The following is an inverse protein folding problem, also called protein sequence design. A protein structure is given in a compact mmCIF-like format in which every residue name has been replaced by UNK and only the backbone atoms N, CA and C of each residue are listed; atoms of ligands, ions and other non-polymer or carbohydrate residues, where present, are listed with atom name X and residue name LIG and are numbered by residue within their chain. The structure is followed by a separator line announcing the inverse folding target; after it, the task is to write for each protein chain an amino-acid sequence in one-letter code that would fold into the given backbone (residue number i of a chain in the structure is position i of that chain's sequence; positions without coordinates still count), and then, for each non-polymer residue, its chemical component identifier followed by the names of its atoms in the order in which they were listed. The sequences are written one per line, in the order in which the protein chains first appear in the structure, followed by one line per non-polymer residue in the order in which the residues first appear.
data_IF_909732815191
#
_entry.id   IF_909732815191
#
_cell.length_a   1.000
_cell.length_b   1.000
_cell.length_c   1.000
_cell.angle_alpha   90.00
_cell.angle_beta   90.00
_cell.angle_gamma   90.00
#
_symmetry.space_group_name_H-M   'P 1'
#
loop_
_entity.id
_entity.type
_entity.pdbx_description
1 polymer ?
#
# COMPACT_ATOMS: atom_id res chain seq x y z
N UNK A 1 -0.64 -21.07 50.13
CA UNK A 1 -1.18 -21.88 48.87
C UNK A 1 -0.88 -20.69 47.93
N UNK A 2 -0.31 -19.66 47.39
CA UNK A 2 -0.29 -18.49 47.02
C UNK A 2 0.30 -18.12 45.71
N UNK A 3 0.83 -17.72 45.14
CA UNK A 3 1.99 -17.34 43.69
C UNK A 3 2.11 -18.25 42.85
N UNK A 4 1.88 -18.30 42.08
CA UNK A 4 2.45 -18.83 40.67
C UNK A 4 1.79 -18.62 39.59
N UNK A 5 1.42 -17.40 39.23
CA UNK A 5 0.67 -17.06 37.42
C UNK A 5 1.21 -15.51 37.28
N UNK A 6 2.59 -15.60 36.82
CA UNK A 6 3.06 -14.21 36.27
C UNK A 6 4.14 -14.70 35.34
N UNK A 7 4.57 -15.08 33.94
CA UNK A 7 5.21 -15.33 33.23
C UNK A 7 5.33 -15.58 31.85
N UNK A 8 4.05 -15.23 31.69
CA UNK A 8 3.82 -15.72 29.98
C UNK A 8 3.40 -14.29 28.94
N UNK A 9 3.93 -13.30 29.07
CA UNK A 9 3.92 -12.47 28.26
C UNK A 9 5.49 -11.36 28.76
N UNK A 10 5.96 -11.38 27.66
CA UNK A 10 7.06 -10.75 27.41
C UNK A 10 7.67 -11.50 26.03
N UNK A 11 7.01 -11.09 24.62
CA UNK A 11 7.55 -11.59 23.36
C UNK A 11 7.05 -10.93 22.04
N UNK A 12 7.44 -9.63 22.20
CA UNK A 12 7.97 -8.99 20.64
C UNK A 12 8.52 -7.50 20.78
N UNK A 13 9.58 -7.62 20.21
CA UNK A 13 10.63 -6.69 19.94
C UNK A 13 11.48 -5.72 21.10
N UNK A 14 12.90 -6.69 20.63
CA UNK A 14 13.89 -5.75 20.38
C UNK A 14 15.05 -6.09 19.70
N UNK A 15 15.02 -5.86 18.79
CA UNK A 15 16.51 -6.48 17.55
C UNK A 15 17.84 -6.00 18.76
N UNK A 16 18.59 -6.51 18.59
CA UNK A 16 20.22 -6.42 18.79
C UNK A 16 20.50 -6.12 20.11
N UNK A 17 20.79 -6.68 21.10
CA UNK A 17 22.17 -6.90 21.80
C UNK A 17 22.22 -7.76 22.34
N UNK A 18 23.69 -8.36 22.29
CA UNK A 18 24.19 -9.48 23.07
C UNK A 18 24.12 -9.60 24.44
N UNK A 19 23.46 -10.86 24.77
CA UNK A 19 23.58 -11.12 26.75
C UNK A 19 24.55 -12.27 26.48
N UNK A 20 25.63 -12.55 27.35
CA UNK A 20 26.29 -13.36 27.92
C UNK A 20 25.10 -14.50 28.46
N UNK A 21 26.66 -15.86 28.63
CA UNK A 21 26.15 -16.73 29.13
C UNK A 21 25.30 -17.64 30.12
N UNK A 22 23.71 -17.21 30.00
CA UNK A 22 22.75 -17.98 31.13
C UNK A 22 22.99 -19.47 30.86
N UNK A 23 23.60 -20.30 31.56
CA UNK A 23 23.40 -21.82 31.27
C UNK A 23 22.40 -22.06 32.42
N UNK A 24 21.24 -22.15 32.30
CA UNK A 24 20.18 -22.81 32.01
C UNK A 24 20.29 -24.46 32.12
N UNK A 25 20.41 -25.29 32.52
CA UNK A 25 20.82 -26.66 32.51
C UNK A 25 18.80 -26.87 32.06
N UNK A 26 18.72 -27.10 31.39
CA UNK A 26 16.82 -27.68 31.28
C UNK A 26 16.97 -29.10 31.64
N UNK A 27 16.74 -30.29 32.00
CA UNK A 27 16.67 -31.77 32.75
C UNK A 27 15.62 -32.33 31.33
N UNK A 28 16.63 -32.90 30.65
CA UNK A 28 15.67 -33.85 29.45
C UNK A 28 14.67 -34.63 29.74
N UNK A 29 14.03 -34.83 30.92
CA UNK A 29 12.60 -35.10 31.09
C UNK A 29 11.50 -34.73 31.20
N UNK A 30 11.68 -33.05 30.69
CA UNK A 30 10.68 -32.31 30.80
C UNK A 30 10.08 -31.57 29.07
N UNK A 31 10.99 -32.71 28.49
CA UNK A 31 10.67 -32.69 26.62
C UNK A 31 9.84 -33.84 26.56
N UNK A 32 9.88 -34.81 26.86
CA UNK A 32 9.11 -36.10 26.69
C UNK A 32 7.42 -35.48 27.01
N UNK A 33 7.08 -35.03 27.81
CA UNK A 33 5.73 -34.64 28.01
C UNK A 33 5.17 -33.36 27.31
N UNK A 34 5.85 -32.73 26.48
CA UNK A 34 5.05 -31.53 25.84
C UNK A 34 4.98 -32.23 24.19
N UNK A 35 5.46 -33.30 23.85
CA UNK A 35 5.66 -33.88 22.62
C UNK A 35 4.36 -35.14 22.70
N UNK A 36 3.68 -35.64 23.35
CA UNK A 36 2.71 -36.64 23.97
C UNK A 36 1.16 -35.66 23.20
N UNK A 37 1.39 -34.21 23.46
CA UNK A 37 0.48 -33.68 23.24
C UNK A 37 -0.27 -32.93 22.25
N UNK A 38 0.86 -33.27 21.30
CA UNK A 38 0.94 -32.87 19.84
C UNK A 38 -0.08 -33.78 18.95
N UNK A 39 0.45 -35.34 19.00
CA UNK A 39 -0.02 -36.34 18.35
C UNK A 39 -1.49 -36.36 18.11
N UNK A 40 -2.51 -35.86 19.02
CA UNK A 40 -3.97 -36.29 19.31
C UNK A 40 -4.43 -35.61 17.95
N UNK A 41 -4.14 -34.45 17.27
CA UNK A 41 -4.69 -33.43 16.39
C UNK A 41 -4.38 -33.32 14.85
N UNK A 42 -4.51 -34.61 14.38
CA UNK A 42 -4.19 -35.59 13.31
C UNK A 42 -5.04 -36.30 12.63
N UNK A 43 -5.95 -36.72 13.14
CA UNK A 43 -7.14 -38.05 12.85
C UNK A 43 -8.70 -36.93 12.24
N UNK A 44 -8.66 -36.00 11.20
CA UNK A 44 -9.82 -35.60 10.32
C UNK A 44 -9.37 -35.84 9.00
N UNK A 45 -8.62 -36.65 8.55
CA UNK A 45 -8.42 -36.54 7.03
C UNK A 45 -9.20 -37.54 6.20
N UNK A 46 -10.15 -37.83 7.05
CA UNK A 46 -10.71 -39.35 6.34
C UNK A 46 -12.33 -38.89 6.05
N UNK A 47 -12.43 -37.89 5.84
CA UNK A 47 -14.30 -37.47 5.56
C UNK A 47 -14.46 -37.17 4.12
N UNK A 48 -13.42 -36.98 3.37
CA UNK A 48 -13.28 -36.68 2.14
C UNK A 48 -13.56 -37.48 0.98
N UNK A 49 -13.95 -38.85 1.27
CA UNK A 49 -14.26 -39.82 0.43
C UNK A 49 -15.59 -40.61 0.24
N UNK A 50 -16.56 -39.92 1.29
CA UNK A 50 -17.89 -40.09 1.20
C UNK A 50 -18.73 -39.62 0.08
N UNK A 51 -18.66 -38.65 -0.40
CA UNK A 51 -19.19 -37.51 -1.44
C UNK A 51 -19.18 -37.81 -3.09
N UNK A 52 -18.61 -39.15 -3.47
CA UNK A 52 -18.46 -39.69 -4.59
C UNK A 52 -19.37 -40.46 -4.82
N UNK A 53 -20.49 -41.38 -4.19
CA UNK A 53 -21.53 -41.87 -4.59
C UNK A 53 -22.91 -40.82 -4.85
N UNK A 54 -23.52 -40.33 -5.35
CA UNK A 54 -24.43 -39.56 -5.99
C UNK A 54 -24.62 -39.18 -7.37
N UNK A 55 -24.23 -39.84 -8.52
CA UNK A 55 -24.15 -39.67 -9.88
C UNK A 55 -24.57 -41.44 -10.17
N UNK A 56 -25.86 -41.29 -9.75
CA UNK A 56 -26.63 -42.65 -10.21
C UNK A 56 -27.28 -41.70 -12.09
N UNK A 57 -26.71 -41.69 -12.87
CA UNK A 57 -27.28 -41.18 -13.94
C UNK A 57 -27.94 -42.69 -15.01
N UNK A 58 -29.16 -42.01 -14.54
CA UNK A 58 -30.69 -42.81 -15.27
C UNK A 58 -29.79 -43.43 -16.69
N UNK A 59 -29.69 -44.81 -17.02
CA UNK A 59 -29.42 -45.30 -18.17
C UNK A 59 -30.66 -45.50 -18.42
N UNK A 60 -30.90 -44.47 -19.47
CA UNK A 60 -32.18 -44.93 -20.70
C UNK A 60 -31.92 -45.75 -21.41
N UNK A 61 -32.80 -46.93 -21.65
CA UNK A 61 -33.30 -47.95 -22.51
C UNK A 61 -33.21 -47.52 -23.37
N UNK A 62 -32.33 -47.82 -24.23
CA UNK A 62 -32.58 -47.74 -25.98
C UNK A 62 -33.48 -48.56 -26.32
N UNK A 63 -34.53 -48.11 -27.58
CA UNK A 63 -35.51 -49.13 -27.92
C UNK A 63 -34.58 -49.82 -28.92
N UNK A 64 -34.83 -51.10 -29.04
CA UNK A 64 -34.54 -51.85 -29.90
C UNK A 64 -35.11 -51.54 -31.39
N UNK A 65 -34.21 -51.54 -32.58
CA UNK A 65 -34.73 -51.26 -34.03
C UNK A 65 -35.05 -52.56 -34.31
N UNK A 66 -36.74 -52.36 -34.44
CA UNK A 66 -37.65 -53.16 -35.52
C UNK A 66 -37.00 -53.48 -36.58
N UNK A 67 -36.42 -54.99 -36.88
CA UNK A 67 -36.30 -55.40 -38.24
C UNK A 67 -37.52 -55.38 -39.05
N UNK A 68 -37.79 -54.76 -40.11
CA UNK A 68 -38.09 -54.78 -41.46
C UNK A 68 -38.63 -52.99 -42.25
N UNK A 69 -37.11 -53.25 -43.27
CA UNK A 69 -37.71 -51.98 -44.11
C UNK A 69 -37.17 -52.66 -45.23
N UNK A 70 -37.94 -53.13 -45.76
CA UNK A 70 -37.59 -53.39 -47.37
C UNK A 70 -36.93 -52.82 -48.13
N UNK A 71 -35.77 -53.25 -48.65
CA UNK A 71 -34.30 -52.43 -49.21
C UNK A 71 -34.80 -52.10 -50.99
N UNK A 72 -35.86 -50.78 -51.20
CA UNK A 72 -35.61 -50.83 -52.19
C UNK A 72 -34.33 -50.13 -52.71
N UNK A 73 -33.56 -51.14 -53.76
CA UNK A 73 -33.24 -50.53 -55.07
C UNK A 73 -32.60 -48.87 -55.50
N UNK A 74 -32.59 -48.08 -54.76
CA UNK A 74 -31.80 -47.09 -55.33
C UNK A 74 -30.69 -47.03 -55.83
N UNK A 75 -30.90 -47.01 -57.20
CA UNK A 75 -29.57 -46.99 -57.84
C UNK A 75 -28.60 -45.99 -57.58
N UNK A 76 -27.78 -45.86 -56.86
CA UNK A 76 -26.63 -44.92 -56.54
C UNK A 76 -25.76 -44.56 -57.87
N UNK A 77 -26.21 -43.63 -57.69
CA UNK A 77 -25.12 -42.58 -59.40
C UNK A 77 -24.26 -41.65 -58.05
N UNK A 78 -23.67 -42.08 -56.70
CA UNK A 78 -23.25 -41.87 -56.18
C UNK A 78 -21.77 -41.55 -56.10
N UNK A 79 -21.40 -40.09 -56.97
CA UNK A 79 -20.45 -39.08 -57.32
C UNK A 79 -19.24 -39.87 -55.13
N UNK A 80 -18.17 -40.09 -55.52
CA UNK A 80 -17.44 -40.21 -54.19
C UNK A 80 -17.06 -38.73 -53.62
N UNK A 81 -17.80 -38.06 -53.51
CA UNK A 81 -17.41 -37.01 -52.56
C UNK A 81 -16.28 -37.77 -51.77
N UNK A 82 -14.83 -37.16 -52.04
CA UNK A 82 -13.89 -37.71 -50.77
C UNK A 82 -13.90 -37.10 -49.59
N UNK A 83 -13.56 -37.81 -48.76
CA UNK A 83 -13.67 -37.23 -47.01
C UNK A 83 -12.93 -36.47 -47.07
N UNK A 84 -12.44 -36.10 -47.75
CA UNK A 84 -11.74 -34.01 -48.30
C UNK A 84 -12.66 -33.37 -48.26
N UNK A 85 -13.56 -33.74 -49.29
CA UNK A 85 -14.76 -32.55 -49.41
C UNK A 85 -15.75 -32.69 -48.77
N UNK A 86 -16.40 -34.05 -47.55
CA UNK A 86 -16.66 -33.31 -46.65
C UNK A 86 -15.94 -32.70 -45.37
N UNK A 87 -14.58 -32.67 -45.55
CA UNK A 87 -14.19 -32.01 -44.27
C UNK A 87 -13.54 -30.37 -44.48
N UNK A 88 -13.65 -30.23 -46.18
CA UNK A 88 -13.92 -29.05 -46.44
C UNK A 88 -15.09 -28.63 -46.38
N UNK A 89 -16.59 -29.13 -46.81
CA UNK A 89 -17.52 -28.33 -46.86
C UNK A 89 -17.89 -28.13 -44.94
N UNK A 90 -17.44 -29.02 -43.84
CA UNK A 90 -17.66 -28.45 -41.87
C UNK A 90 -16.33 -27.32 -41.88
N UNK A 91 -15.66 -27.56 -42.41
CA UNK A 91 -14.83 -26.24 -42.12
C UNK A 91 -15.03 -24.63 -42.83
N UNK A 92 -16.18 -24.94 -44.02
CA UNK A 92 -16.29 -23.77 -45.09
C UNK A 92 -18.30 -23.30 -43.47
N UNK A 93 -18.74 -24.28 -43.33
CA UNK A 93 -19.90 -24.16 -42.38
C UNK A 93 -19.29 -23.57 -41.25
N UNK A 94 -18.34 -24.31 -41.02
CA UNK A 94 -18.19 -23.41 -39.31
C UNK A 94 -17.45 -22.07 -39.51
N UNK A 95 -16.87 -21.55 -40.52
CA UNK A 95 -16.17 -20.10 -41.04
C UNK A 95 -17.67 -19.40 -40.83
N UNK A 96 -18.25 -20.06 -42.06
CA UNK A 96 -20.10 -19.24 -41.99
C UNK A 96 -20.46 -18.96 -40.57
N UNK A 97 -20.35 -19.81 -39.94
CA UNK A 97 -21.38 -19.16 -38.48
C UNK A 97 -20.66 -18.40 -37.77
N UNK A 98 -19.27 -18.63 -37.86
CA UNK A 98 -17.93 -17.81 -37.23
C UNK A 98 -18.54 -16.19 -38.00
N UNK A 99 -18.46 -16.01 -38.62
CA UNK A 99 -18.79 -14.92 -39.53
C UNK A 99 -20.22 -14.25 -39.13
N UNK A 100 -20.82 -15.56 -39.10
CA UNK A 100 -22.23 -14.15 -38.85
C UNK A 100 -22.38 -14.18 -37.31
N UNK A 101 -21.74 -15.28 -36.42
CA UNK A 101 -21.47 -14.86 -35.12
C UNK A 101 -20.87 -13.38 -34.40
N UNK A 102 -19.74 -13.33 -35.54
CA UNK A 102 -18.83 -11.74 -35.69
C UNK A 102 -20.27 -10.80 -36.07
N UNK A 103 -20.05 -11.09 -36.95
CA UNK A 103 -21.33 -9.88 -37.27
C UNK A 103 -22.49 -9.54 -36.21
N UNK A 104 -23.03 -9.94 -35.61
CA UNK A 104 -23.93 -10.36 -34.62
C UNK A 104 -23.51 -10.00 -33.21
N UNK A 105 -22.50 -9.80 -33.32
CA UNK A 105 -21.37 -9.10 -32.04
C UNK A 105 -21.06 -8.03 -32.47
N UNK A 106 -20.79 -7.79 -33.84
CA UNK A 106 -20.84 -6.37 -34.06
C UNK A 106 -21.90 -5.42 -34.19
N UNK A 107 -22.71 -5.94 -34.20
CA UNK A 107 -24.12 -5.35 -34.34
C UNK A 107 -24.63 -4.84 -32.54
N UNK A 108 -24.43 -6.29 -32.10
CA UNK A 108 -24.86 -5.81 -30.39
C UNK A 108 -23.32 -4.97 -29.79
N UNK A 109 -22.54 -4.39 -30.01
CA UNK A 109 -21.90 -3.68 -29.85
C UNK A 109 -21.91 -2.62 -30.53
N UNK A 110 -22.31 -2.29 -31.54
CA UNK A 110 -22.74 -0.75 -31.90
C UNK A 110 -24.20 -0.45 -31.14
N UNK A 111 -25.14 -1.24 -30.70
CA UNK A 111 -26.27 -0.80 -30.25
C UNK A 111 -26.02 -0.84 -28.73
N UNK A 112 -25.17 -1.29 -27.82
CA UNK A 112 -24.97 -1.42 -26.21
C UNK A 112 -24.31 0.06 -26.39
N UNK A 113 -23.18 0.55 -27.77
CA UNK A 113 -22.42 1.95 -27.90
C UNK A 113 -22.88 3.15 -27.84
N UNK A 114 -24.38 2.59 -28.70
CA UNK A 114 -25.19 3.87 -29.36
C UNK A 114 -26.36 4.08 -27.76
N UNK A 115 -26.62 3.27 -26.95
CA UNK A 115 -27.37 3.34 -26.07
C UNK A 115 -26.34 4.01 -24.86
N UNK A 116 -25.32 3.86 -24.80
CA UNK A 116 -24.32 4.42 -23.60
C UNK A 116 -24.03 6.20 -24.23
N UNK A 117 -24.28 6.51 -25.59
CA UNK A 117 -24.38 7.56 -26.02
C UNK A 117 -25.35 8.23 -26.10
N UNK A 118 -26.57 7.38 -25.81
CA UNK A 118 -28.00 8.06 -25.90
C UNK A 118 -27.80 8.77 -24.09
N UNK A 119 -27.59 7.38 -23.25
CA UNK A 119 -27.34 8.08 -22.09
C UNK A 119 -26.67 9.31 -21.74
N UNK A 120 -25.46 9.10 -22.26
CA UNK A 120 -24.47 10.43 -21.87
C UNK A 120 -24.93 11.37 -22.35
N UNK A 121 -25.73 11.73 -23.49
CA UNK A 121 -26.13 12.88 -23.64
C UNK A 121 -27.54 12.99 -22.81
N UNK A 122 -28.16 12.43 -22.64
CA UNK A 122 -29.22 12.44 -21.62
C UNK A 122 -28.89 13.14 -20.78
N UNK A 123 -27.18 12.95 -20.31
CA UNK A 123 -27.16 13.13 -18.19
C UNK A 123 -26.45 14.83 -18.71
N UNK A 124 -26.05 14.86 -20.02
CA UNK A 124 -25.52 16.13 -20.48
C UNK A 124 -26.40 17.60 -20.71
N UNK A 125 -27.48 16.90 -21.11
CA UNK A 125 -28.78 17.70 -21.14
C UNK A 125 -29.76 17.91 -19.29
N UNK A 126 -29.28 17.24 -18.74
CA UNK A 126 -29.76 16.97 -17.66
C UNK A 126 -29.56 18.41 -16.24
N UNK A 127 -30.38 19.08 -15.71
CA UNK A 127 -30.29 20.19 -14.88
C UNK A 127 -29.55 19.85 -13.59
N UNK A 128 -28.96 20.51 -12.67
CA UNK A 128 -28.00 19.56 -11.57
C UNK A 128 -29.07 19.05 -10.87
N UNK A 129 -30.52 19.93 -10.57
CA UNK A 129 -31.42 19.59 -9.74
C UNK A 129 -32.20 18.45 -10.32
N UNK A 130 -32.41 18.14 -11.47
CA UNK A 130 -32.97 16.94 -11.68
C UNK A 130 -31.93 16.01 -11.54
N UNK A 131 -30.64 16.08 -12.13
CA UNK A 131 -29.05 15.01 -11.12
C UNK A 131 -29.40 14.97 -9.61
N UNK A 132 -29.78 15.58 -8.95
CA UNK A 132 -29.74 16.02 -7.45
C UNK A 132 -31.24 14.65 -6.77
N UNK A 133 -32.35 15.30 -8.09
CA UNK A 133 -34.04 14.28 -7.79
C UNK A 133 -33.33 12.94 -7.83
N UNK A 134 -33.26 12.88 -8.86
CA UNK A 134 -32.60 10.98 -9.76
C UNK A 134 -31.25 10.46 -8.30
N UNK A 135 -30.63 10.73 -8.33
CA UNK A 135 -29.67 10.53 -7.07
C UNK A 135 -30.24 10.21 -6.18
N UNK A 136 -31.33 11.24 -5.51
CA UNK A 136 -32.26 11.01 -4.13
C UNK A 136 -33.15 9.92 -4.65
N UNK A 137 -33.87 9.58 -5.32
CA UNK A 137 -34.54 8.92 -5.93
C UNK A 137 -34.05 7.22 -6.09
N UNK A 138 -32.49 7.57 -6.56
CA UNK A 138 -31.68 6.02 -6.76
C UNK A 138 -31.66 5.59 -4.95
N UNK A 139 -31.42 6.60 -4.09
CA UNK A 139 -30.81 6.94 -2.75
C UNK A 139 -31.84 5.78 -2.15
N UNK A 140 -33.39 6.50 -2.52
CA UNK A 140 -34.69 5.93 -1.74
C UNK A 140 -35.18 4.70 -2.59
N UNK A 141 -35.04 4.81 -3.59
CA UNK A 141 -34.81 2.78 -3.64
C UNK A 141 -34.26 1.74 -3.32
N UNK A 142 -32.50 2.42 -3.08
CA UNK A 142 -31.76 1.20 -2.69
C UNK A 142 -32.14 1.34 -1.16
N UNK A 143 -32.54 2.50 -0.70
CA UNK A 143 -32.58 2.34 1.12
C UNK A 143 -34.12 0.96 1.06
N UNK A 144 -35.31 1.33 0.63
CA UNK A 144 -36.20 0.61 0.09
C UNK A 144 -35.66 -1.26 -0.35
N UNK A 145 -35.26 -1.55 -1.21
CA UNK A 145 -34.23 -2.71 -1.46
C UNK A 145 -33.81 -3.22 -0.05
N UNK A 146 -32.92 -2.35 0.51
CA UNK A 146 -32.51 -3.00 1.44
C UNK A 146 -33.09 -3.27 2.69
N UNK A 147 -34.40 -2.35 2.98
CA UNK A 147 -34.88 -2.68 3.60
C UNK A 147 -36.32 -4.06 4.10
N UNK A 148 -36.34 -4.32 2.43
CA UNK A 148 -37.14 -5.66 2.33
C UNK A 148 -36.28 -6.74 1.93
N UNK A 149 -34.86 -6.36 2.11
CA UNK A 149 -33.98 -7.66 2.12
C UNK A 149 -33.57 -8.42 3.35
N UNK A 150 -34.14 -9.73 3.50
CA UNK A 150 -33.61 -10.81 4.12
C UNK A 150 -32.10 -10.58 5.03
N UNK A 151 -31.90 -11.12 6.35
CA UNK A 151 -30.90 -11.07 6.89
C UNK A 151 -29.63 -12.48 5.75
N UNK A 152 -30.45 -13.09 5.41
CA UNK A 152 -30.12 -14.32 4.78
C UNK A 152 -28.97 -14.01 3.72
N UNK A 153 -30.09 -13.13 2.92
CA UNK A 153 -29.55 -12.07 1.99
C UNK A 153 -28.77 -11.23 2.03
N UNK A 154 -28.70 -10.27 3.57
CA UNK A 154 -28.03 -9.21 3.19
C UNK A 154 -26.40 -10.34 3.82
N UNK A 155 -26.43 -11.51 4.23
CA UNK A 155 -25.16 -11.97 4.33
C UNK A 155 -24.54 -12.53 3.03
N UNK A 156 -25.14 -13.19 2.57
CA UNK A 156 -24.87 -13.39 0.95
C UNK A 156 -24.65 -12.43 0.50
N UNK A 157 -24.82 -11.38 0.40
CA UNK A 157 -24.44 -10.44 -0.29
C UNK A 157 -22.85 -9.82 0.17
N UNK A 158 -23.02 -9.75 1.39
CA UNK A 158 -21.14 -9.52 2.31
C UNK A 158 -20.52 -10.54 2.16
N UNK A 159 -20.55 -11.59 2.20
CA UNK A 159 -19.93 -12.92 1.48
C UNK A 159 -19.16 -12.70 -0.28
N UNK A 160 -20.22 -12.23 -0.45
CA UNK A 160 -19.91 -12.01 -2.21
C UNK A 160 -18.93 -11.04 -2.17
N UNK A 161 -19.62 -9.95 -1.64
CA UNK A 161 -18.57 -8.59 -1.51
C UNK A 161 -17.39 -8.87 -1.14
N UNK A 162 -16.79 -9.73 -0.37
CA UNK A 162 -16.16 -10.08 0.60
C UNK A 162 -14.86 -11.11 -0.44
N UNK A 163 -15.63 -12.03 -0.45
CA UNK A 163 -15.02 -12.70 -2.00
C UNK A 163 -14.45 -12.15 -3.03
N UNK A 164 -15.25 -11.13 -3.78
CA UNK A 164 -14.92 -10.35 -5.05
C UNK A 164 -13.31 -9.27 -4.63
N UNK A 165 -13.27 -8.73 -3.04
CA UNK A 165 -12.46 -8.19 -2.82
C UNK A 165 -11.49 -8.70 -2.38
N UNK A 166 -11.48 -10.12 -2.16
CA UNK A 166 -9.93 -11.44 -1.95
C UNK A 166 -9.89 -11.96 -3.21
N UNK A 167 -10.36 -11.86 -4.14
CA UNK A 167 -10.05 -12.60 -5.53
C UNK A 167 -9.70 -11.07 -6.13
N UNK A 168 -9.86 -10.05 -5.83
CA UNK A 168 -9.49 -8.73 -6.31
C UNK A 168 -7.94 -8.57 -6.24
N UNK A 169 -7.59 -8.72 -4.57
CA UNK A 169 -6.52 -8.49 -4.23
C UNK A 169 -5.26 -9.27 -4.91
N UNK A 170 -5.90 -10.54 -4.50
CA UNK A 170 -5.04 -11.75 -5.17
C UNK A 170 -4.99 -11.67 -6.45
N UNK A 171 -5.46 -10.93 -7.48
CA UNK A 171 -5.28 -10.29 -9.03
C UNK A 171 -4.08 -9.18 -8.99
N UNK A 172 -4.09 -8.42 -8.13
CA UNK A 172 -3.45 -7.24 -7.80
C UNK A 172 -2.22 -8.00 -7.34
N UNK A 173 -2.09 -8.97 -6.85
CA UNK A 173 -0.51 -9.54 -5.91
C UNK A 173 -0.06 -10.10 -6.98
N UNK A 174 -1.36 -11.24 -7.62
CA UNK A 174 0.01 -11.65 -8.62
C UNK A 174 0.07 -11.15 -9.86
N UNK A 175 -0.37 -9.82 -10.55
CA UNK A 175 0.32 -9.22 -11.62
C UNK A 175 1.39 -8.21 -10.96
N UNK A 176 1.54 -7.89 -9.83
CA UNK A 176 2.13 -7.06 -9.55
C UNK A 176 3.99 -8.12 -9.20
N UNK A 177 3.44 -9.29 -8.67
CA UNK A 177 4.61 -10.37 -8.59
C UNK A 177 4.93 -10.36 -10.14
N UNK A 178 4.58 -10.59 -11.10
CA UNK A 178 4.71 -11.02 -12.47
C UNK A 178 5.30 -9.72 -13.15
N UNK A 179 4.98 -8.92 -12.63
CA UNK A 179 5.51 -7.31 -12.50
C UNK A 179 7.04 -6.90 -12.58
N UNK A 180 7.38 -7.53 -10.95
CA UNK A 180 8.36 -7.76 -10.51
C UNK A 180 9.47 -8.58 -10.81
N UNK A 181 9.18 -9.87 -11.62
CA UNK A 181 9.69 -11.09 -11.59
C UNK A 181 10.39 -10.47 -13.17
N UNK A 182 9.31 -9.71 -14.09
CA UNK A 182 9.96 -8.88 -15.43
C UNK A 182 11.02 -8.04 -15.83
N UNK A 183 10.64 -7.62 -14.29
CA UNK A 183 11.84 -6.39 -13.84
C UNK A 183 13.22 -6.92 -13.28
N UNK A 184 12.66 -7.68 -12.42
CA UNK A 184 14.26 -8.81 -12.13
C UNK A 184 14.95 -9.39 -13.27
N UNK A 185 14.20 -10.35 -14.40
CA UNK A 185 14.88 -10.63 -15.25
C UNK A 185 15.61 -9.67 -16.41
N UNK A 186 14.89 -8.90 -16.75
CA UNK A 186 15.69 -7.37 -17.40
C UNK A 186 16.81 -7.10 -16.92
N UNK A 187 17.06 -6.74 -15.45
CA UNK A 187 17.63 -6.09 -14.89
C UNK A 187 19.24 -7.21 -14.71
N UNK A 188 18.38 -8.38 -14.43
CA UNK A 188 19.70 -9.89 -15.02
C UNK A 188 20.15 -9.86 -16.08
N UNK A 189 19.29 -9.31 -17.22
CA UNK A 189 19.76 -9.91 -18.78
C UNK A 189 20.64 -8.29 -18.75
N UNK A 190 20.17 -7.06 -18.11
CA UNK A 190 21.56 -6.26 -18.68
C UNK A 190 22.69 -6.21 -18.19
N UNK A 191 22.35 -6.82 -16.60
CA UNK A 191 23.90 -6.88 -15.78
C UNK A 191 24.59 -8.23 -16.95
N UNK A 192 24.38 -9.25 -17.37
CA UNK A 192 24.40 -10.67 -18.02
C UNK A 192 25.07 -10.03 -19.25
N UNK A 193 24.56 -8.49 -20.50
CA UNK A 193 24.83 -8.57 -21.02
C UNK A 193 26.22 -7.09 -21.01
N UNK A 194 26.07 -6.54 -19.93
CA UNK A 194 27.71 -5.68 -19.40
C UNK A 194 28.62 -6.40 -19.51
N UNK A 195 28.20 -7.41 -18.61
CA UNK A 195 29.24 -8.83 -18.33
C UNK A 195 29.99 -9.50 -19.62
N UNK A 196 29.34 -9.99 -20.35
CA UNK A 196 29.59 -10.03 -22.13
C UNK A 196 30.29 -9.06 -22.89
N UNK A 197 29.99 -7.56 -22.61
CA UNK A 197 30.55 -6.34 -23.18
C UNK A 197 31.67 -6.14 -22.49
N UNK A 198 32.26 -6.53 -21.42
CA UNK A 198 33.37 -7.13 -20.63
C UNK A 198 34.57 -7.65 -21.05
N UNK A 199 34.77 -8.33 -22.23
CA UNK A 199 35.10 -9.55 -22.93
C UNK A 199 36.59 -8.71 -23.21
N UNK A 200 37.45 -9.38 -21.82
CA UNK A 200 39.08 -9.36 -22.07
C UNK A 200 40.14 -8.03 -22.84
N UNK A 201 39.64 -7.06 -21.97
CA UNK A 201 40.74 -6.07 -21.93
C UNK A 201 41.72 -7.58 -21.00
N UNK A 202 42.68 -7.88 -21.66
CA UNK A 202 43.62 -7.86 -20.77
C UNK A 202 44.24 -7.77 -19.74
N UNK A 203 43.71 -8.28 -18.83
CA UNK A 203 44.39 -7.86 -17.55
C UNK A 203 45.59 -8.05 -17.20
N UNK A 204 46.46 -7.19 -17.78
CA UNK A 204 47.71 -6.62 -17.23
C UNK A 204 47.49 -6.27 -16.22
N UNK A 205 47.89 -7.43 -14.71
CA UNK A 205 48.05 -7.42 -13.46
C UNK A 205 48.60 -5.76 -13.23
N UNK A 206 47.49 -5.08 -12.93
CA UNK A 206 47.23 -3.47 -13.16
C UNK A 206 48.72 -3.39 -12.09
N UNK A 207 49.58 -2.07 -13.34
CA UNK A 207 50.92 -1.44 -13.28
C UNK A 207 50.89 -1.30 -11.62
N UNK A 208 51.72 -1.67 -11.21
CA UNK A 208 52.08 -1.49 -9.58
C UNK A 208 51.88 0.19 -9.21
N UNK A 209 50.67 0.51 -8.55
CA UNK A 209 50.00 1.77 -8.04
C UNK A 209 51.37 3.10 -7.90
N UNK A 210 51.29 4.18 -8.69
CA UNK A 210 52.61 4.95 -8.42
C UNK A 210 52.61 5.57 -7.03
N UNK A 211 53.54 5.39 -6.67
CA UNK A 211 54.03 5.67 -5.29
C UNK A 211 53.23 6.63 -5.27
N UNK A 212 53.61 8.21 -5.54
CA UNK A 212 52.88 9.49 -5.07
C UNK A 212 51.50 9.08 -4.67
N UNK A 213 50.51 8.30 -5.79
CA UNK A 213 48.94 7.61 -5.50
C UNK A 213 48.55 7.12 -4.11
N UNK A 214 49.71 5.97 -4.25
CA UNK A 214 49.70 5.26 -2.95
C UNK A 214 49.74 6.15 -1.55
N UNK A 215 51.03 6.71 -1.45
CA UNK A 215 51.11 7.58 -0.38
C UNK A 215 49.84 8.71 0.02
N UNK A 216 49.39 9.06 -1.04
CA UNK A 216 48.23 10.28 -1.19
C UNK A 216 47.09 9.71 -0.70
N UNK A 217 46.81 8.20 -1.37
CA UNK A 217 45.34 7.52 -1.09
C UNK A 217 45.72 6.75 0.72
N UNK A 218 46.97 6.92 1.16
CA UNK A 218 46.91 6.39 2.58
C UNK A 218 47.09 7.27 3.34
N UNK A 219 47.61 8.68 2.98
CA UNK A 219 46.92 9.87 3.75
C UNK A 219 46.06 10.18 3.73
N UNK A 220 45.19 10.53 3.43
CA UNK A 220 43.92 10.83 2.97
C UNK A 220 42.82 9.92 3.87
N UNK A 221 43.03 7.96 3.60
CA UNK A 221 42.38 7.13 4.28
C UNK A 221 42.90 7.21 5.99
N UNK A 222 44.14 7.83 6.45
CA UNK A 222 44.88 7.84 7.91
C UNK A 222 43.89 8.93 8.50
N UNK A 223 43.82 10.29 7.35
CA UNK A 223 43.09 11.22 7.64
C UNK A 223 41.96 11.01 7.71
N UNK A 224 41.30 10.86 7.26
CA UNK A 224 39.34 9.99 7.33
C UNK A 224 39.36 9.30 8.24
N UNK A 225 40.05 8.22 8.23
CA UNK A 225 39.43 6.79 9.52
C UNK A 225 40.15 7.74 10.80
N UNK A 226 40.86 8.76 10.99
CA UNK A 226 41.09 9.17 12.18
C UNK A 226 40.53 9.49 13.44
N UNK A 227 40.55 9.05 14.74
CA UNK A 227 39.17 8.93 15.47
C UNK A 227 38.89 10.79 15.45
N UNK A 228 39.75 11.47 15.45
CA UNK A 228 39.70 13.30 14.89
C UNK A 228 38.65 13.67 14.39
N UNK A 229 39.18 12.73 12.40
CA UNK A 229 37.82 12.85 11.52
C UNK A 229 36.76 12.15 11.95
N UNK A 230 36.69 11.53 12.54
CA UNK A 230 35.57 10.32 12.99
C UNK A 230 34.71 11.03 14.16
N UNK A 231 35.04 12.00 15.07
CA UNK A 231 34.87 12.38 15.98
C UNK A 231 33.05 13.36 15.62
N UNK A 232 32.25 12.63 16.14
CA UNK A 232 30.64 13.47 16.03
C UNK A 232 30.38 14.33 17.62
N UNK A 233 29.80 15.30 17.51
CA UNK A 233 29.03 15.86 18.12
C UNK A 233 27.76 16.34 17.60
N UNK A 234 26.88 16.36 18.62
CA UNK A 234 25.55 16.48 18.58
C UNK A 234 25.49 18.24 17.95
N UNK A 235 24.46 18.76 16.99
CA UNK A 235 24.36 20.03 16.30
C UNK A 235 23.49 20.71 17.62
N UNK A 236 24.09 21.84 17.87
CA UNK A 236 23.13 22.40 19.03
C UNK A 236 22.38 22.77 18.52
N UNK A 237 21.35 23.22 17.69
CA UNK A 237 20.48 23.84 16.71
C UNK A 237 19.14 22.76 16.54
N UNK A 238 19.94 21.33 16.07
CA UNK A 238 18.85 20.48 15.73
C UNK A 238 18.98 18.98 16.71
N UNK A 239 19.78 18.62 17.24
CA UNK A 239 20.75 17.63 17.96
C UNK A 239 20.71 16.68 16.99
N UNK A 240 21.25 16.65 15.73
CA UNK A 240 21.82 15.95 15.05
C UNK A 240 22.63 15.55 15.06
N UNK A 241 22.92 14.14 14.96
CA UNK A 241 25.00 13.89 15.40
C UNK A 241 25.55 14.53 13.81
N UNK A 242 26.84 14.97 13.52
CA UNK A 242 27.90 16.14 12.80
C UNK A 242 29.15 15.56 12.75
N UNK A 243 29.66 15.09 12.04
CA UNK A 243 30.88 15.29 11.76
C UNK A 243 32.13 16.93 12.49
N UNK A 244 32.83 16.53 13.73
CA UNK A 244 33.21 17.45 13.63
C UNK A 244 34.01 18.78 12.93
N UNK A 245 34.54 17.90 12.35
CA UNK A 245 35.10 18.79 10.87
C UNK A 245 34.31 19.81 10.45
N UNK A 246 32.61 18.56 10.31
CA UNK A 246 32.33 20.30 9.36
C UNK A 246 31.57 20.63 10.27
N UNK A 247 31.37 21.05 11.37
CA UNK A 247 30.89 21.91 12.72
C UNK A 247 31.47 23.11 12.45
N UNK A 248 31.34 24.29 12.29
CA UNK A 248 32.11 25.65 12.38
C UNK A 248 31.16 26.59 13.11
N UNK A 249 32.60 27.45 13.77
CA UNK A 249 31.64 28.47 15.18
C UNK A 249 30.89 29.46 14.85
N UNK A 250 29.91 29.93 14.91
CA UNK A 250 28.90 31.15 14.76
C UNK A 250 29.47 32.22 15.64
N UNK A 251 30.44 33.08 14.97
CA UNK A 251 30.89 34.20 16.14
C UNK A 251 30.29 35.25 16.81
N UNK A 252 28.91 35.48 16.12
CA UNK A 252 28.09 36.22 17.09
C UNK A 252 27.22 35.72 17.69
N UNK A 253 27.19 34.30 18.71
CA UNK A 253 26.49 33.56 19.87
C UNK A 253 27.47 33.02 20.74
N UNK A 254 28.41 32.72 20.59
CA UNK A 254 29.60 31.91 20.85
C UNK A 254 28.60 30.39 21.21
N UNK A 255 27.64 30.13 20.33
CA UNK A 255 27.62 28.93 19.72
C UNK A 255 28.50 27.87 18.91
N UNK A 256 29.07 27.14 20.16
CA UNK A 256 30.18 26.02 19.24
C UNK A 256 28.64 24.90 18.89
N UNK A 257 29.88 24.14 17.51
CA UNK A 257 28.83 23.10 17.11
C UNK A 257 27.21 23.39 16.62
N UNK A 258 27.35 23.96 15.35
CA UNK A 258 26.04 23.83 14.25
C UNK A 258 26.59 23.27 13.41
N UNK A 259 25.70 22.60 12.68
CA UNK A 259 25.84 21.72 11.54
C UNK A 259 25.58 22.77 10.54
N UNK A 260 26.41 22.29 9.30
CA UNK A 260 26.10 23.13 8.17
C UNK A 260 25.06 23.44 7.55
N UNK A 261 23.79 22.39 7.96
CA UNK A 261 22.35 22.78 7.18
C UNK A 261 21.69 23.36 8.02
N UNK A 262 22.04 23.85 9.56
CA UNK A 262 21.18 24.88 10.29
C UNK A 262 22.09 26.55 9.91
N UNK A 263 23.20 26.05 9.53
CA UNK A 263 24.68 27.12 9.51
C UNK A 263 23.77 28.47 8.14
N UNK A 264 23.56 26.94 6.68
CA UNK A 264 22.82 27.82 5.86
C UNK A 264 21.71 28.59 5.96
N UNK A 265 20.95 27.67 7.17
CA UNK A 265 19.47 28.04 7.44
C UNK A 265 19.67 29.95 7.97
N UNK A 266 20.40 29.95 8.87
CA UNK A 266 20.85 30.57 9.67
C UNK A 266 21.58 32.00 8.68
N UNK A 267 22.52 31.48 7.84
CA UNK A 267 23.14 32.67 6.88
C UNK A 267 21.81 33.42 5.86
N UNK A 268 20.87 32.90 6.04
CA UNK A 268 19.80 33.00 5.37
C UNK A 268 18.73 33.55 6.07
N UNK A 269 18.60 34.26 7.53
CA UNK A 269 17.81 34.39 8.30
C UNK A 269 16.57 33.75 8.57
N UNK A 270 16.56 32.49 8.40
CA UNK A 270 15.29 31.46 8.22
C UNK A 270 16.07 30.31 9.59
N UNK A 271 14.45 30.30 10.18
CA UNK A 271 14.69 29.43 11.54
C UNK A 271 15.16 27.93 11.00
N UNK A 272 16.10 27.36 11.31
CA UNK A 272 15.87 25.92 10.97
C UNK A 272 15.12 24.88 11.72
N UNK A 273 14.80 23.70 10.60
CA UNK A 273 13.61 22.96 10.98
C UNK A 273 13.28 22.90 12.61
N UNK A 274 14.52 21.93 13.34
CA UNK A 274 14.39 22.26 14.39
C UNK A 274 14.47 22.88 15.66
N UNK A 275 15.03 24.38 15.38
CA UNK A 275 15.60 25.21 16.18
C UNK A 275 14.61 25.69 17.36
N UNK A 276 12.98 24.86 17.30
CA UNK A 276 12.16 25.10 18.41
C UNK A 276 12.19 24.25 19.52
N UNK A 277 12.64 22.88 18.69
CA UNK A 277 12.49 21.71 19.42
C UNK A 277 13.86 21.48 20.56
N UNK A 278 14.33 22.32 20.72
CA UNK A 278 16.22 22.43 21.83
C UNK A 278 16.14 23.55 22.38
N UNK A 279 15.28 24.41 22.99
CA UNK A 279 15.05 25.32 23.25
C UNK A 279 16.22 26.24 23.19
N UNK A 280 16.99 26.11 21.64
CA UNK A 280 17.62 27.41 20.98
C UNK A 280 16.31 28.06 20.19
N UNK A 281 15.76 29.01 20.38
CA UNK A 281 15.18 29.74 19.84
C UNK A 281 16.09 31.02 19.41
N UNK A 282 16.10 31.57 18.20
CA UNK A 282 16.77 32.89 17.88
C UNK A 282 16.06 33.53 17.57
N UNK A 283 16.10 34.66 17.99
CA UNK A 283 15.28 36.07 18.71
C UNK A 283 14.23 36.00 19.81
N UNK A 284 13.50 36.81 19.76
CA UNK A 284 13.12 37.06 20.73
C UNK A 284 11.46 36.18 21.03
N UNK A 285 11.29 35.26 21.77
CA UNK A 285 10.43 34.24 22.23
C UNK A 285 9.07 34.97 22.06
N UNK A 286 7.89 34.56 21.04
CA UNK A 286 6.57 34.89 21.08
C UNK A 286 6.17 35.45 22.26
N UNK A 287 5.16 36.49 23.00
CA UNK A 287 4.23 35.95 24.07
C UNK A 287 4.02 35.25 24.46
N UNK A 288 2.91 34.59 23.23
CA UNK A 288 2.03 33.28 23.57
C UNK A 288 3.08 32.25 24.14
N UNK A 289 4.12 32.01 23.28
CA UNK A 289 5.05 30.85 23.91
C UNK A 289 5.89 31.32 25.12
N UNK A 290 5.83 32.45 25.43
CA UNK A 290 6.63 32.72 27.09
C UNK A 290 6.02 31.95 28.06
N UNK A 291 4.70 31.45 27.99
CA UNK A 291 4.27 31.01 29.45
C UNK A 291 4.17 29.14 29.01
N UNK A 292 4.29 28.82 28.20
CA UNK A 292 4.31 26.89 27.96
C UNK A 292 5.37 26.15 28.70
N UNK A 293 4.72 25.44 29.26
CA UNK A 293 5.49 24.39 30.36
C UNK A 293 6.08 23.50 29.38
N UNK A 294 7.49 22.86 29.89
CA UNK A 294 8.44 21.86 29.27
C UNK A 294 7.82 21.04 28.47
N UNK A 295 6.44 19.98 28.96
CA UNK A 295 6.14 19.12 27.68
C UNK A 295 5.20 19.71 26.67
N UNK A 296 4.45 21.13 26.86
CA UNK A 296 3.95 22.00 25.62
C UNK A 296 4.88 22.04 24.66
N UNK A 297 5.92 22.44 25.05
CA UNK A 297 6.98 23.38 24.11
C UNK A 297 7.95 22.10 23.39
N UNK A 298 8.19 21.05 24.35
CA UNK A 298 8.24 19.35 23.06
C UNK A 298 6.98 19.17 22.15
N UNK A 299 6.27 19.52 22.69
CA UNK A 299 4.78 18.10 21.48
C UNK A 299 4.49 19.39 20.54
N UNK A 300 4.37 20.52 20.88
CA UNK A 300 4.80 21.90 20.09
C UNK A 300 5.59 21.37 18.15
N UNK A 301 6.86 21.58 19.27
CA UNK A 301 8.21 20.77 18.38
C UNK A 301 7.58 19.50 17.65
N UNK A 302 7.73 18.71 18.02
CA UNK A 302 7.22 17.20 17.79
C UNK A 302 6.20 17.34 16.32
N UNK A 303 5.26 18.49 16.63
CA UNK A 303 4.19 18.03 16.26
C UNK A 303 4.32 19.16 14.62
N UNK A 304 4.99 20.44 14.88
CA UNK A 304 5.48 21.20 13.80
C UNK A 304 6.72 19.80 12.67
N UNK A 305 7.05 19.52 13.36
CA UNK A 305 7.96 18.37 12.83
C UNK A 305 7.38 17.17 11.70
N UNK A 306 6.43 16.74 12.18
CA UNK A 306 5.61 15.66 11.83
C UNK A 306 4.56 16.16 10.10
N UNK A 307 4.65 17.42 10.12
CA UNK A 307 3.84 18.27 9.39
C UNK A 307 5.18 18.45 8.12
N UNK A 308 5.34 17.55 7.20
CA UNK A 308 6.06 17.66 5.96
C UNK A 308 4.67 18.39 5.23
N UNK A 309 4.76 20.05 5.29
CA UNK A 309 3.76 20.60 4.89
C UNK A 309 3.37 20.45 3.39
N UNK A 310 2.54 19.89 2.71
CA UNK A 310 2.47 19.28 1.29
C UNK A 310 2.82 21.24 1.24
N UNK A 311 4.26 21.09 -0.51
CA UNK A 311 4.44 22.05 -0.53
C UNK A 311 3.48 23.32 -0.61
N UNK A 312 3.49 23.82 -0.09
CA UNK A 312 2.09 25.15 -0.49
C UNK A 312 2.50 26.22 -1.81
N UNK A 313 1.66 25.86 -2.90
CA UNK A 313 1.83 26.03 -4.12
C UNK A 313 2.36 27.81 -3.79
N UNK A 314 3.54 28.00 -4.46
CA UNK A 314 4.48 29.50 -4.36
C UNK A 314 3.10 30.44 -4.41
N UNK A 315 3.22 31.25 -3.26
CA UNK A 315 1.86 32.27 -3.32
C UNK A 315 2.86 33.52 -4.08
N UNK A 316 2.44 33.32 -5.41
CA UNK A 316 3.24 34.61 -5.87
C UNK A 316 2.49 35.70 -5.99
N UNK A 317 2.89 36.58 -5.24
CA UNK A 317 2.38 37.83 -4.93
C UNK A 317 1.77 39.20 -5.49
N UNK A 318 1.44 38.17 -6.78
CA UNK A 318 0.62 39.21 -7.77
C UNK A 318 -0.64 38.91 -8.27
N UNK A 319 -1.40 39.63 -7.43
CA UNK A 319 -2.67 39.75 -7.63
C UNK A 319 -3.44 40.52 -6.61
N UNK A 320 -3.48 41.73 -6.62
CA UNK A 320 -4.16 42.29 -5.99
C UNK A 320 -4.87 43.43 -7.02
N UNK A 321 -6.28 42.95 -7.75
CA UNK A 321 -7.62 43.80 -7.89
C UNK A 321 -8.73 43.12 -8.56
N UNK A 322 -9.17 42.62 -7.57
CA UNK A 322 -11.15 42.79 -7.96
C UNK A 322 -11.65 42.14 -6.87
N UNK A 323 -11.97 43.38 -6.12
CA UNK A 323 -12.77 43.21 -4.92
C UNK A 323 -14.52 42.74 -5.66
N UNK A 324 -15.30 42.09 -5.56
CA UNK A 324 -16.64 41.80 -6.08
C UNK A 324 -17.35 40.67 -5.05
N UNK A 325 -17.68 40.94 -3.84
CA UNK A 325 -18.75 40.55 -3.41
C UNK A 325 -18.65 39.06 -3.39
N UNK A 326 -18.17 37.94 -2.20
CA UNK A 326 -18.88 36.60 -1.77
C UNK A 326 -19.23 36.86 -0.75
N UNK A 327 -20.33 37.07 -0.20
CA UNK A 327 -19.79 36.65 1.79
C UNK A 327 -20.54 35.16 1.71
N UNK A 328 -19.31 34.97 2.44
CA UNK A 328 -19.59 33.14 3.13
C UNK A 328 -18.30 33.73 4.84
N UNK A 329 -19.14 33.52 5.38
CA UNK A 329 -18.76 33.89 6.75
C UNK A 329 -18.10 32.42 7.28
N UNK A 330 -16.95 32.28 6.77
CA UNK A 330 -16.26 30.82 7.55
C UNK A 330 -15.81 30.90 9.15
N UNK A 331 -16.38 31.10 9.97
CA UNK A 331 -16.19 30.49 11.04
C UNK A 331 -15.10 29.42 11.46
N UNK A 332 -14.15 29.93 11.20
CA UNK A 332 -12.58 28.81 11.59
C UNK A 332 -12.51 28.84 13.23
N UNK A 333 -13.28 28.25 14.01
CA UNK A 333 -12.72 27.90 15.14
C UNK A 333 -11.42 27.43 15.17
N UNK A 334 -10.24 27.68 16.05
CA UNK A 334 -9.10 27.48 16.05
C UNK A 334 -9.27 26.43 16.78
N UNK A 335 -8.71 24.91 16.67
CA UNK A 335 -8.92 24.20 17.39
C UNK A 335 -8.38 24.28 19.00
N UNK A 336 -7.65 25.13 18.92
CA UNK A 336 -7.21 25.83 20.44
C UNK A 336 -8.39 26.20 20.87
N UNK A 337 -9.17 27.25 20.57
CA UNK A 337 -10.31 27.16 21.01
C UNK A 337 -11.15 26.20 21.55
N UNK A 338 -11.45 25.14 20.89
CA UNK A 338 -11.96 24.10 21.48
C UNK A 338 -11.36 22.99 22.33
N UNK A 339 -10.26 23.51 22.73
CA UNK A 339 -9.28 22.89 24.05
C UNK A 339 -9.61 23.84 25.11
N UNK A 340 -9.90 24.81 25.15
CA UNK A 340 -9.72 25.59 26.14
C UNK A 340 -11.72 25.41 26.61
N UNK A 341 -12.62 25.24 25.60
CA UNK A 341 -13.99 25.20 26.03
C UNK A 341 -14.14 23.77 26.41
N UNK A 342 -13.52 22.71 26.38
CA UNK A 342 -13.66 21.46 27.00
C UNK A 342 -13.16 21.37 28.56
N UNK A 343 -11.80 22.34 28.55
CA UNK A 343 -11.35 22.37 29.93
C UNK A 343 -12.40 23.28 30.71
N UNK A 344 -12.94 23.90 30.35
CA UNK A 344 -14.21 25.21 30.57
C UNK A 344 -15.45 24.23 31.18
N UNK A 345 -15.46 23.14 30.51
CA UNK A 345 -16.95 22.30 30.31
C UNK A 345 -16.73 21.07 31.48
N UNK A 346 -15.18 20.78 31.69
CA UNK A 346 -14.94 19.82 32.44
C UNK A 346 -14.59 20.66 34.12
N UNK A 347 -14.48 21.50 34.40
CA UNK A 347 -14.02 22.24 35.59
C UNK A 347 -15.66 22.78 36.11
N UNK A 348 -16.84 22.77 35.34
CA UNK A 348 -18.39 22.86 35.67
C UNK A 348 -18.76 21.58 36.07
N UNK A 349 -18.25 20.05 35.63
CA UNK A 349 -18.73 19.11 35.97
C UNK A 349 -17.88 18.63 37.17
N UNK A 350 -16.67 19.00 37.53
CA UNK A 350 -16.38 18.70 38.68
C UNK A 350 -16.33 19.66 39.98
N UNK A 351 -17.08 21.15 39.90
CA UNK A 351 -17.47 21.82 40.37
C UNK A 351 -18.98 21.23 40.78
N UNK A 352 -19.73 20.74 40.08
CA UNK A 352 -21.17 20.26 40.49
C UNK A 352 -20.89 18.83 41.29
N UNK A 353 -20.17 18.10 41.18
CA UNK A 353 -19.87 17.25 42.24
C UNK A 353 -19.85 17.43 43.54
N UNK A 354 -19.54 18.74 43.82
CA UNK A 354 -18.27 18.93 45.61
C UNK A 354 -19.97 19.30 46.38
N UNK A 355 -21.15 19.35 45.65
CA UNK A 355 -22.13 20.21 46.38
C UNK A 355 -23.40 19.30 46.25
N UNK A 356 -23.25 18.00 46.29
CA UNK A 356 -24.38 16.94 46.26
C UNK A 356 -23.51 16.09 47.28
#
# INVERSE_FOLDING_TARGET
MTSLTSCLFCGIASRGNVCGPCSILLRDDQISQLLDHFHVAADTRNECQQLARLNSVSVRQFPEPSSNRPWSSMSITGSLSTDEDRDRARRAKDAERKRRQRSSDKKRQYEREADKNRKAESRSRQTEVEREASRAAKRQQMAESRSRQTEVEREASRAASQQQMAESRSRQTKEQKEKNQKRDSSTRAIRNAEVKQTKSVPLSWPSGIPYDVKRSCYGNFLEMTSMSSLAESPCAICNMRVVVKDMELIPQQQLQDVCPECRTALSKDKIPKFSPANNIWIGDVPEELKDLTIPEEKLISLYTHNRSWPNEPNFDGSQTKSAKSFGMAYQTQSPVSKLRENRLRQDRHTSRQRYT
#
